data_IF_912714144068
#
_entry.id   IF_912714144068
#
_cell.length_a   1.000
_cell.length_b   1.000
_cell.length_c   1.000
_cell.angle_alpha   90.00
_cell.angle_beta   90.00
_cell.angle_gamma   90.00
#
_symmetry.space_group_name_H-M   'P 1'
#
loop_
_entity.id
_entity.type
_entity.pdbx_description
1 polymer ?
#
# COMPACT_ATOMS: atom_id res chain seq x y z
N UNK A 1 -12.35 -5.30 8.38
CA UNK A 1 -11.15 -4.71 7.48
C UNK A 1 -11.80 -4.28 6.22
N UNK A 2 -11.40 -3.27 5.76
CA UNK A 2 -12.02 -2.26 4.47
C UNK A 2 -10.87 -1.93 3.96
N UNK A 3 -10.32 -1.71 2.39
CA UNK A 3 -9.40 -1.32 1.54
C UNK A 3 -10.16 -0.42 0.72
N UNK A 4 -10.17 0.96 0.55
CA UNK A 4 -10.52 1.46 -0.20
C UNK A 4 -9.31 2.66 -1.23
N UNK A 5 -9.67 2.96 -2.10
CA UNK A 5 -9.33 4.64 -2.53
C UNK A 5 -9.69 5.45 -2.34
N UNK A 6 -8.89 6.63 -1.93
CA UNK A 6 -9.37 7.80 -1.75
C UNK A 6 -8.74 8.97 -2.76
N UNK A 7 -9.68 9.43 -3.63
CA UNK A 7 -9.12 9.80 -4.88
C UNK A 7 -8.50 8.77 -5.80
N UNK A 8 -7.10 9.34 -6.59
CA UNK A 8 -6.50 8.36 -7.64
C UNK A 8 -5.39 8.25 -7.04
N UNK A 9 -5.06 9.11 -5.61
CA UNK A 9 -3.34 8.69 -5.28
C UNK A 9 -3.27 8.14 -4.06
N UNK A 10 -4.27 7.70 -3.18
CA UNK A 10 -4.45 6.78 -1.67
C UNK A 10 -5.35 5.80 -1.64
N UNK A 11 -4.51 4.60 -1.25
CA UNK A 11 -5.44 3.46 -0.91
C UNK A 11 -5.10 3.46 0.93
N UNK A 12 -6.56 3.70 1.38
CA UNK A 12 -6.99 3.57 2.38
C UNK A 12 -7.45 2.01 3.39
N UNK A 13 -6.99 1.94 4.60
CA UNK A 13 -7.54 0.75 5.29
C UNK A 13 -8.19 1.19 6.52
N UNK A 14 -9.49 0.58 6.58
CA UNK A 14 -10.35 1.26 8.22
C UNK A 14 -10.83 0.02 8.72
N UNK A 15 -10.71 0.42 9.81
CA UNK A 15 -11.48 -0.57 10.93
C UNK A 15 -12.21 0.24 11.27
N UNK A 16 -13.55 -0.57 11.45
CA UNK A 16 -14.63 0.22 12.32
C UNK A 16 -15.18 2.05 12.13
N UNK A 17 -15.05 1.99 11.17
CA UNK A 17 -14.75 3.44 10.42
C UNK A 17 -13.87 4.44 10.72
N UNK A 18 -13.10 4.12 11.38
CA UNK A 18 -11.51 4.60 11.70
C UNK A 18 -10.84 3.95 10.51
N UNK A 19 -9.72 5.35 10.01
CA UNK A 19 -8.62 5.05 9.15
C UNK A 19 -7.57 4.44 9.73
N UNK A 20 -7.18 3.74 9.74
CA UNK A 20 -5.85 2.49 10.71
C UNK A 20 -4.75 3.06 9.87
N UNK A 21 -4.60 2.58 8.01
CA UNK A 21 -3.57 2.97 7.87
C UNK A 21 -3.38 3.42 6.14
N UNK A 22 -2.65 3.71 5.56
CA UNK A 22 -2.59 4.88 4.30
C UNK A 22 -1.45 4.39 3.56
N UNK A 23 -1.81 4.23 2.20
CA UNK A 23 -0.95 3.74 1.07
C UNK A 23 -1.06 5.07 -0.15
N UNK A 24 0.36 5.82 0.32
CA UNK A 24 0.59 7.06 -1.00
C UNK A 24 1.18 6.20 -2.41
N UNK A 25 0.76 7.10 -3.68
CA UNK A 25 0.88 7.08 -4.65
C UNK A 25 1.17 8.23 -5.48
N UNK A 26 2.45 8.35 -6.50
CA UNK A 26 2.34 9.18 -7.43
C UNK A 26 2.31 8.48 -8.76
N UNK A 27 1.94 8.56 -9.85
CA UNK A 27 1.37 7.81 -11.06
C UNK A 27 2.39 8.63 -11.99
N UNK A 28 3.44 8.04 -13.14
CA UNK A 28 4.22 8.37 -13.70
C UNK A 28 4.39 7.65 -15.11
N UNK A 29 4.33 8.50 -15.57
CA UNK A 29 4.50 7.95 -17.60
C UNK A 29 4.69 6.17 -17.54
N UNK A 30 5.81 5.52 -16.10
CA UNK A 30 6.25 4.54 -16.42
C UNK A 30 5.66 3.89 -15.83
N UNK A 31 4.74 4.00 -14.48
CA UNK A 31 4.04 3.29 -13.65
C UNK A 31 3.81 4.14 -12.44
N UNK A 32 3.86 3.05 -11.53
CA UNK A 32 3.14 3.92 -9.94
C UNK A 32 4.46 3.70 -8.96
N UNK A 33 4.63 5.21 -8.23
CA UNK A 33 5.61 4.92 -7.30
C UNK A 33 5.13 4.95 -5.63
N UNK A 34 5.48 4.47 -4.89
CA UNK A 34 5.13 4.17 -3.53
C UNK A 34 6.02 5.63 -3.01
N UNK A 35 4.62 6.28 -1.93
CA UNK A 35 6.06 7.80 -1.38
C UNK A 35 5.60 7.21 -0.29
N UNK A 36 4.45 7.00 0.21
CA UNK A 36 4.69 6.89 1.95
C UNK A 36 3.39 5.44 2.34
N UNK A 37 4.13 4.57 3.16
CA UNK A 37 3.08 3.28 3.80
C UNK A 37 3.24 3.96 5.07
N UNK A 38 2.27 4.11 5.63
CA UNK A 38 1.72 4.09 7.02
C UNK A 38 0.67 3.42 7.73
N UNK A 39 0.84 2.99 9.05
CA UNK A 39 0.16 1.89 9.55
C UNK A 39 0.05 2.35 11.18
N UNK A 40 -1.05 3.25 11.53
CA UNK A 40 -1.06 3.71 13.33
C UNK A 40 -0.58 2.42 14.15
N UNK A 41 -0.03 3.08 15.48
CA UNK A 41 0.45 2.01 15.88
C UNK A 41 0.38 1.04 16.92
N UNK A 42 -1.31 0.96 16.87
CA UNK A 42 -2.01 -0.15 18.10
C UNK A 42 -2.14 -1.24 16.92
N UNK A 43 -2.33 -1.11 15.20
CA UNK A 43 -2.50 -1.56 13.84
C UNK A 43 -1.36 -2.65 13.28
N UNK A 44 -0.11 -2.43 13.92
CA UNK A 44 0.98 -2.60 12.80
C UNK A 44 1.30 -4.40 13.90
N UNK A 45 2.22 -5.12 12.91
CA UNK A 45 2.37 -6.53 13.02
C UNK A 45 0.75 -6.99 12.68
N UNK A 46 -0.12 -6.64 12.08
CA UNK A 46 -1.41 -7.26 11.78
C UNK A 46 -1.83 -7.61 10.15
N UNK A 47 -0.46 -7.27 9.51
CA UNK A 47 -0.57 -7.30 8.07
C UNK A 47 -1.10 -6.46 7.04
N UNK A 48 -1.58 -5.30 7.60
CA UNK A 48 -2.73 -4.52 6.86
C UNK A 48 -1.60 -3.67 5.96
N UNK A 49 -0.34 -3.50 5.93
CA UNK A 49 0.49 -2.72 5.21
C UNK A 49 1.23 -3.65 4.12
N UNK A 50 0.86 -5.34 4.33
CA UNK A 50 1.22 -5.84 3.25
C UNK A 50 -0.32 -6.45 2.06
N UNK A 51 -1.57 -5.78 2.70
CA UNK A 51 -2.86 -5.83 2.57
C UNK A 51 -2.96 -5.04 1.42
N UNK A 52 -2.45 -3.56 2.12
CA UNK A 52 -2.93 -2.25 1.09
C UNK A 52 -1.79 -2.61 -0.20
N UNK A 53 -0.38 -3.15 -0.39
CA UNK A 53 0.51 -3.08 -1.06
C UNK A 53 0.17 -4.66 -2.27
N UNK A 54 -0.49 -5.47 -1.52
CA UNK A 54 -1.07 -6.57 -2.92
C UNK A 54 -1.98 -5.77 -2.88
N UNK A 55 -3.11 -5.38 -2.80
CA UNK A 55 -4.36 -4.33 -3.59
C UNK A 55 -3.54 -3.82 -4.11
N UNK A 56 -2.89 -2.44 -3.91
CA UNK A 56 -1.90 -1.61 -5.36
C UNK A 56 -1.41 -2.53 -6.31
N UNK A 57 -0.65 -3.79 -6.08
CA UNK A 57 -0.26 -4.21 -7.16
C UNK A 57 -1.27 -5.49 -8.05
N UNK A 58 -2.63 -5.18 -7.35
CA UNK A 58 -3.67 -6.11 -8.06
C UNK A 58 -4.31 -4.98 -9.02
N UNK A 59 -4.15 -3.59 -8.65
CA UNK A 59 -5.04 -2.57 -9.36
C UNK A 59 -3.92 -2.11 -10.23
N UNK A 60 -2.20 -1.96 -10.40
CA UNK A 60 -0.83 -1.51 -10.86
C UNK A 60 0.12 -2.49 -10.51
N UNK A 61 0.27 -3.70 -11.80
CA UNK A 61 1.44 -4.49 -11.28
C UNK A 61 2.14 -4.14 -11.80
N UNK A 62 2.59 -3.11 -12.57
CA UNK A 62 3.99 -2.31 -12.64
C UNK A 62 4.81 -1.74 -11.29
N UNK A 63 3.80 -1.68 -10.04
CA UNK A 63 4.12 -1.09 -9.22
C UNK A 63 5.54 -1.83 -8.57
N UNK A 64 5.31 -3.24 -8.67
CA UNK A 64 6.32 -4.02 -8.22
C UNK A 64 7.54 -3.21 -8.85
N UNK A 65 8.04 -3.56 -10.21
CA UNK A 65 9.03 -2.51 -10.50
C UNK A 65 9.51 -1.09 -9.84
N UNK A 66 8.54 -0.55 -9.80
CA UNK A 66 9.24 1.61 -9.36
C UNK A 66 8.78 0.65 -7.77
N UNK A 67 9.23 0.00 -7.16
CA UNK A 67 9.19 -0.15 -5.37
C UNK A 67 11.18 0.61 -5.39
N UNK A 68 11.34 1.20 -5.14
CA UNK A 68 12.65 1.76 -4.64
C UNK A 68 13.13 1.46 -3.21
N UNK A 69 12.42 1.67 -2.66
CA UNK A 69 12.34 0.89 -1.34
C UNK A 69 12.63 -0.51 -1.33
N UNK A 70 14.16 -0.99 -0.23
CA UNK A 70 14.10 -2.89 -0.52
C UNK A 70 13.37 -3.63 0.37
N UNK A 71 13.08 -2.59 1.17
CA UNK A 71 12.22 -3.20 2.55
C UNK A 71 10.71 -3.32 2.31
N UNK A 72 10.41 -2.11 1.49
CA UNK A 72 9.10 -2.76 0.66
C UNK A 72 8.94 -3.75 -0.24
N UNK A 73 10.27 -3.86 -1.11
CA UNK A 73 10.28 -4.62 -1.99
C UNK A 73 10.57 -6.19 -1.42
N UNK A 74 10.93 -6.35 -0.07
CA UNK A 74 10.99 -7.59 0.86
C UNK A 74 10.24 -7.57 1.21
N UNK A 75 8.80 -6.98 1.80
CA UNK A 75 7.60 -6.82 2.25
C UNK A 75 6.93 -7.72 1.07
N UNK A 76 7.08 -7.12 -0.14
CA UNK A 76 6.16 -7.44 -1.79
C UNK A 76 6.31 -9.03 -2.13
N UNK A 77 7.74 -9.66 -2.15
CA UNK A 77 8.29 -11.16 -2.41
C UNK A 77 7.76 -12.17 -0.97
N UNK A 78 7.82 -11.05 0.30
CA UNK A 78 6.61 -12.64 1.51
C UNK A 78 5.50 -12.61 1.43
N UNK A 79 5.09 -11.83 0.55
CA UNK A 79 3.10 -12.03 0.61
C UNK A 79 2.92 -12.12 -1.09
N UNK A 80 3.57 -12.99 -1.90
CA UNK A 80 3.90 -13.91 -2.68
C UNK A 80 3.75 -15.26 -2.57
#
# INVERSE_FOLDING_TARGET
MQIDWQGDSALCAWIDGQQVAMLDISKCADGVTVNMLFVKPPFRRRGIGGALLRRLLQCHPQAATACSDPRLRALLEKTT
#
